data_IF_335979160159
#
_entry.id   IF_335979160159
#
_cell.length_a   1.000
_cell.length_b   1.000
_cell.length_c   1.000
_cell.angle_alpha   90.00
_cell.angle_beta   90.00
_cell.angle_gamma   90.00
#
_symmetry.space_group_name_H-M   'P 1'
#
loop_
_entity.id
_entity.type
_entity.pdbx_description
1 polymer ?
#
# COMPACT_ATOMS: atom_id res chain seq x y z
N UNK A 1 2.30 8.43 -6.51
CA UNK A 1 2.13 7.88 -7.33
C UNK A 1 2.01 6.37 -7.32
N UNK A 2 1.69 6.02 -5.82
CA UNK A 2 0.89 4.65 -5.88
C UNK A 2 -0.87 4.77 -6.24
N UNK A 3 -1.04 5.91 -5.34
CA UNK A 3 -2.85 6.36 -6.38
C UNK A 3 -2.67 6.15 -7.52
N UNK A 4 -2.36 6.76 -8.28
CA UNK A 4 -2.39 7.47 -10.12
C UNK A 4 -2.03 5.72 -10.69
N UNK A 5 -1.60 4.18 -9.89
CA UNK A 5 -0.99 3.08 -10.68
C UNK A 5 -2.05 2.21 -10.44
N UNK A 6 -2.34 2.39 -8.83
CA UNK A 6 -3.54 1.48 -7.99
C UNK A 6 -4.26 1.63 -7.99
N UNK A 7 -4.99 2.75 -7.96
CA UNK A 7 -6.71 3.30 -7.87
C UNK A 7 -6.65 3.03 -6.65
N UNK A 8 -7.78 3.37 -6.17
CA UNK A 8 -8.48 3.12 -4.32
C UNK A 8 -8.58 1.74 -4.07
N UNK A 9 -9.07 0.73 -5.14
CA UNK A 9 -9.45 -0.89 -5.05
C UNK A 9 -7.92 -1.27 -5.50
N UNK A 10 -8.11 -2.02 -4.67
CA UNK A 10 -6.67 -3.21 -5.38
C UNK A 10 -7.40 -5.29 -4.88
N UNK A 11 -7.42 -5.71 -5.61
CA UNK A 11 -8.14 -6.56 -6.17
C UNK A 11 -7.16 -7.56 -6.23
N UNK A 12 -6.93 -8.23 -3.96
CA UNK A 12 -5.65 -8.97 -3.74
C UNK A 12 -6.66 -9.83 -2.61
N UNK A 13 -6.07 -11.17 -2.29
CA UNK A 13 -5.95 -11.44 -1.14
C UNK A 13 -5.31 -11.76 -0.26
N UNK A 14 -5.65 -11.70 1.36
CA UNK A 14 -4.23 -12.19 2.31
C UNK A 14 -3.27 -13.15 1.92
N UNK A 15 -3.85 -13.61 1.23
CA UNK A 15 -3.20 -15.02 0.75
C UNK A 15 -1.84 -14.43 -0.52
N UNK A 16 -2.38 -14.09 -1.62
CA UNK A 16 -1.83 -13.48 -2.76
C UNK A 16 -1.08 -12.49 -2.16
N UNK A 17 -1.00 -11.50 -0.68
CA UNK A 17 -0.51 -10.77 -0.25
C UNK A 17 1.01 -11.48 0.20
N UNK A 18 0.41 -12.21 1.19
CA UNK A 18 1.66 -13.23 1.73
C UNK A 18 2.78 -13.84 0.68
N UNK A 19 2.05 -14.33 -0.89
CA UNK A 19 3.18 -14.47 -1.49
C UNK A 19 3.93 -13.32 -2.28
N UNK A 20 3.64 -12.12 -2.39
CA UNK A 20 4.01 -11.17 -3.06
C UNK A 20 5.11 -10.75 -1.88
N UNK A 21 4.99 -10.62 -0.74
CA UNK A 21 5.79 -10.10 -0.05
C UNK A 21 6.91 -11.13 1.08
N UNK A 22 6.44 -12.40 0.46
CA UNK A 22 7.17 -13.53 1.10
C UNK A 22 7.49 -13.52 2.77
N UNK A 23 5.86 -13.14 3.11
CA UNK A 23 5.98 -13.19 4.59
C UNK A 23 4.37 -14.62 4.95
N UNK A 24 4.47 -15.12 6.17
CA UNK A 24 3.47 -15.84 6.49
C UNK A 24 2.17 -15.26 6.30
N UNK A 25 1.21 -15.96 6.14
CA UNK A 25 -0.10 -15.75 6.15
C UNK A 25 -0.82 -14.75 7.31
N UNK A 26 -0.29 -15.43 8.91
CA UNK A 26 -0.78 -14.24 10.19
C UNK A 26 -0.26 -12.93 10.33
N UNK A 27 1.34 -12.98 9.77
CA UNK A 27 1.64 -11.85 9.63
C UNK A 27 0.97 -10.54 8.38
N UNK A 28 0.46 -10.68 7.71
CA UNK A 28 -0.45 -10.06 6.72
C UNK A 28 -1.66 -9.68 7.05
N UNK A 29 -2.20 -10.80 8.09
CA UNK A 29 -3.63 -10.85 8.96
C UNK A 29 -3.35 -9.86 9.52
N UNK A 30 -2.74 -9.75 10.55
CA UNK A 30 -2.38 -8.83 11.83
C UNK A 30 -2.23 -7.19 11.35
N UNK A 31 -1.26 -7.12 9.98
CA UNK A 31 -0.87 -5.94 9.14
C UNK A 31 -2.43 -5.37 9.17
N UNK A 32 -3.26 -6.16 8.37
CA UNK A 32 -4.47 -5.56 7.67
C UNK A 32 -5.36 -5.39 8.83
N UNK A 33 -5.74 -6.10 10.00
CA UNK A 33 -6.47 -5.81 10.97
C UNK A 33 -5.92 -4.74 11.85
N UNK A 34 -4.55 -3.98 12.01
CA UNK A 34 -4.15 -2.98 12.36
C UNK A 34 -4.52 -2.05 11.48
N UNK A 35 -4.24 -2.05 9.52
CA UNK A 35 -4.31 -1.17 9.25
C UNK A 35 -6.50 -0.62 8.66
N UNK A 36 -6.98 -1.48 8.75
CA UNK A 36 -8.88 -1.82 9.02
C UNK A 36 -9.03 -0.64 10.19
N UNK A 37 -8.32 -1.15 11.66
CA UNK A 37 -8.56 -0.81 12.99
C UNK A 37 -8.11 0.86 12.62
N UNK A 38 -7.21 1.66 12.10
CA UNK A 38 -6.78 2.72 12.24
C UNK A 38 -7.88 3.27 11.09
N UNK A 39 -8.67 2.85 10.58
CA UNK A 39 -9.41 3.64 9.40
C UNK A 39 -8.84 3.69 8.02
N UNK A 40 -7.82 3.27 7.92
CA UNK A 40 -6.84 3.35 6.98
C UNK A 40 -7.14 2.66 5.30
N UNK A 41 -7.69 1.51 5.91
CA UNK A 41 -8.33 0.64 4.75
C UNK A 41 -9.31 -0.21 5.25
N UNK A 42 -10.28 -0.47 3.92
CA UNK A 42 -11.09 -1.43 4.62
C UNK A 42 -10.88 -2.50 3.26
N UNK A 43 -10.65 -3.94 4.26
CA UNK A 43 -10.14 -5.20 3.75
C UNK A 43 -11.39 -6.11 3.76
N UNK A 44 -12.42 -7.09 2.92
CA UNK A 44 -12.74 -7.65 2.30
C UNK A 44 -12.38 -9.08 1.74
N UNK A 45 -13.34 -10.02 1.38
CA UNK A 45 -12.44 -11.64 0.89
C UNK A 45 -12.42 -10.79 -0.87
N UNK A 46 -10.83 -10.72 -0.69
CA UNK A 46 -10.46 -10.57 -2.71
C UNK A 46 -10.15 -9.03 -2.40
N UNK A 47 -10.40 -8.39 -1.69
CA UNK A 47 -10.76 -7.03 -2.14
C UNK A 47 -9.93 -6.20 -0.43
N UNK A 48 -9.26 -4.89 -1.04
CA UNK A 48 -9.06 -4.25 -0.02
C UNK A 48 -9.07 -2.71 -0.82
N UNK A 49 -9.80 -1.70 -0.21
CA UNK A 49 -10.22 -0.43 -0.90
C UNK A 49 -9.37 0.31 -0.02
N UNK A 50 -8.49 1.95 -0.16
CA UNK A 50 -8.10 2.55 0.53
C UNK A 50 -8.46 3.46 0.71
N UNK A 51 -8.99 3.70 2.14
CA UNK A 51 -9.39 5.10 2.56
C UNK A 51 -8.76 6.42 2.94
N UNK A 52 -7.61 6.01 3.44
CA UNK A 52 -6.97 7.20 3.93
C UNK A 52 -5.23 7.23 3.48
N UNK A 53 -5.46 7.73 2.10
CA UNK A 53 -3.87 7.58 1.53
C UNK A 53 -3.09 8.34 2.24
N UNK A 54 -3.31 9.46 3.09
CA UNK A 54 -2.73 10.50 3.58
C UNK A 54 -1.88 9.76 5.08
N UNK A 55 -2.80 8.85 5.63
CA UNK A 55 -2.66 8.07 6.70
C UNK A 55 -1.62 7.24 6.45
N UNK A 56 -2.08 6.35 5.67
CA UNK A 56 -1.36 5.17 5.02
C UNK A 56 0.20 5.74 5.12
N UNK A 57 0.33 6.88 4.29
CA UNK A 57 1.76 7.77 3.92
C UNK A 57 2.43 7.88 5.41
N UNK A 58 1.86 8.46 6.20
CA UNK A 58 2.44 9.06 7.32
C UNK A 58 2.56 7.86 8.47
N UNK A 59 1.96 6.53 8.41
CA UNK A 59 2.26 5.63 8.65
C UNK A 59 3.45 4.55 8.12
N UNK A 60 3.66 5.03 7.17
CA UNK A 60 4.79 4.55 6.26
C UNK A 60 6.02 4.69 6.72
N UNK A 61 5.99 5.89 7.70
CA UNK A 61 7.56 6.67 8.27
C UNK A 61 8.43 6.59 7.61
N UNK A 62 8.39 7.36 6.69
CA UNK A 62 9.51 7.39 5.52
C UNK A 62 10.13 6.39 5.02
N UNK A 63 9.16 5.32 4.92
CA UNK A 63 9.52 4.06 3.87
C UNK A 63 8.83 4.70 2.56
N UNK A 64 7.96 5.32 2.51
CA UNK A 64 6.98 5.95 1.31
C UNK A 64 7.28 7.69 1.08
N UNK A 65 7.59 7.92 0.14
CA UNK A 65 8.19 9.86 -0.51
C UNK A 65 9.58 9.81 -0.37
N UNK A 66 10.40 9.72 0.32
CA UNK A 66 11.88 9.91 0.33
C UNK A 66 12.69 9.01 -0.67
N UNK A 67 12.20 8.30 -0.92
CA UNK A 67 12.90 6.54 -1.95
C UNK A 67 12.45 7.19 -3.35
N UNK A 68 10.99 8.02 -3.70
CA UNK A 68 10.29 7.87 -4.79
C UNK A 68 10.84 9.49 -5.09
N UNK A 69 10.89 10.66 -4.41
CA UNK A 69 12.15 12.41 -4.43
C UNK A 69 13.33 11.29 -5.14
N UNK A 70 13.99 10.50 -4.54
CA UNK A 70 15.28 9.89 -4.83
C UNK A 70 15.07 9.35 -6.40
N UNK A 71 14.17 8.38 -6.77
CA UNK A 71 14.07 8.19 -8.21
C UNK A 71 13.24 9.05 -9.11
N UNK A 72 12.72 9.86 -8.73
CA UNK A 72 12.72 11.23 -9.58
C UNK A 72 13.50 12.01 -9.54
N UNK A 73 14.40 12.58 -8.86
CA UNK A 73 15.59 13.07 -9.18
C UNK A 73 16.71 12.55 -9.78
N UNK A 74 17.31 11.16 -9.86
CA UNK A 74 18.28 10.04 -10.68
C UNK A 74 17.37 10.12 -12.13
N UNK A 75 16.14 9.62 -12.06
CA UNK A 75 15.74 8.65 -13.54
C UNK A 75 14.57 9.82 -14.28
N UNK A 76 14.38 11.04 -13.35
CA UNK A 76 13.36 11.89 -14.11
C UNK A 76 11.44 11.36 -13.73
N UNK A 77 10.44 12.28 -13.93
CA UNK A 77 9.62 12.07 -13.94
C UNK A 77 9.16 10.91 -14.74
N UNK A 78 8.70 10.14 -14.06
CA UNK A 78 7.76 9.08 -15.15
C UNK A 78 6.73 9.90 -16.37
N UNK A 79 6.87 9.57 -17.47
CA UNK A 79 6.12 9.98 -18.76
C UNK A 79 4.67 10.34 -19.00
N UNK A 80 4.32 9.70 -17.17
CA UNK A 80 2.97 9.48 -16.88
C UNK A 80 1.82 10.60 -16.29
N UNK A 81 2.68 11.68 -16.34
CA UNK A 81 2.13 13.17 -15.62
C UNK A 81 1.00 13.78 -17.02
#
# INVERSE_FOLDING_TARGET
MCEDRAGPELKLTREFLSIMLGVRRPGVTVAIEVLEGNGLIRATCGKIVIRDWEGLIKLADGSYGPPEAEYERLIGSSPLR
#
